data_IF_146248542499
#
_entry.id   IF_146248542499
#
_cell.length_a   1.000
_cell.length_b   1.000
_cell.length_c   1.000
_cell.angle_alpha   90.00
_cell.angle_beta   90.00
_cell.angle_gamma   90.00
#
_symmetry.space_group_name_H-M   'P 1'
#
loop_
_entity.id
_entity.type
_entity.pdbx_description
1 polymer ?
#
# COMPACT_ATOMS: atom_id res chain seq x y z
N UNK A 1 -4.93 -37.68 15.53
CA UNK A 1 -5.53 -36.88 14.79
C UNK A 1 -5.58 -35.41 15.53
N UNK A 2 -4.78 -34.85 15.35
CA UNK A 2 -4.34 -33.77 16.94
C UNK A 2 -5.57 -32.64 16.32
N UNK A 3 -5.96 -32.38 17.07
CA UNK A 3 -6.90 -30.67 17.07
C UNK A 3 -5.79 -29.43 17.08
N UNK A 4 -5.50 -28.78 16.04
CA UNK A 4 -4.78 -27.94 16.40
C UNK A 4 -5.89 -27.02 16.72
N UNK A 5 -5.81 -26.59 18.21
CA UNK A 5 -6.72 -24.76 17.77
C UNK A 5 -6.44 -23.62 16.37
N UNK A 6 -6.92 -23.03 15.87
CA UNK A 6 -7.01 -22.44 14.90
C UNK A 6 -6.22 -21.09 16.50
N UNK A 7 -5.40 -20.01 16.54
CA UNK A 7 -4.84 -19.65 17.13
C UNK A 7 -6.05 -18.27 17.12
N UNK A 8 -6.69 -18.21 18.50
CA UNK A 8 -7.80 -17.07 18.72
C UNK A 8 -7.19 -15.82 18.18
N UNK A 9 -8.34 -15.32 17.32
CA UNK A 9 -7.81 -13.91 17.30
C UNK A 9 -7.90 -12.88 18.61
N UNK A 10 -6.67 -12.61 18.99
CA UNK A 10 -6.64 -12.22 20.27
C UNK A 10 -7.31 -10.40 20.33
N UNK A 11 -8.76 -10.18 20.91
CA UNK A 11 -9.09 -9.01 20.82
C UNK A 11 -7.80 -8.20 21.92
N UNK A 12 -7.79 -7.32 20.97
CA UNK A 12 -7.14 -6.34 21.71
C UNK A 12 -7.57 -5.29 22.88
N UNK A 13 -7.41 -6.28 23.95
CA UNK A 13 -7.76 -5.25 25.15
C UNK A 13 -6.73 -3.98 25.23
N UNK A 14 -7.12 -3.14 25.84
CA UNK A 14 -6.14 -1.60 26.40
C UNK A 14 -4.91 -2.51 26.86
N UNK A 15 -5.00 -3.31 27.87
CA UNK A 15 -3.97 -4.29 28.50
C UNK A 15 -3.16 -4.81 27.63
N UNK A 16 -3.17 -5.22 26.27
CA UNK A 16 -1.94 -5.56 25.98
C UNK A 16 -1.33 -4.91 24.47
N UNK A 17 -2.08 -3.40 24.85
CA UNK A 17 -1.51 -2.32 24.13
C UNK A 17 -0.27 -1.68 24.29
N UNK A 18 1.27 -1.41 23.85
CA UNK A 18 1.93 -1.04 24.15
C UNK A 18 1.78 0.84 25.01
N UNK A 19 2.61 1.10 26.15
CA UNK A 19 2.57 2.68 26.22
C UNK A 19 2.23 3.50 25.10
N UNK A 20 2.90 3.22 24.32
CA UNK A 20 2.98 4.52 23.54
C UNK A 20 1.55 4.26 22.67
N UNK A 21 1.00 3.37 22.41
CA UNK A 21 -0.50 3.15 21.49
C UNK A 21 -1.48 3.91 22.63
N UNK A 22 -1.52 3.45 23.70
CA UNK A 22 -2.24 4.19 25.02
C UNK A 22 -2.05 6.03 24.71
N UNK A 23 -1.16 6.47 25.02
CA UNK A 23 -0.67 7.87 24.73
C UNK A 23 -1.38 8.06 23.44
N UNK A 24 -1.29 7.34 22.43
CA UNK A 24 -1.57 8.06 20.99
C UNK A 24 -3.31 8.14 20.57
N UNK A 25 -3.94 6.92 21.69
CA UNK A 25 -5.23 6.67 21.71
C UNK A 25 -5.74 7.91 22.79
N UNK A 26 -5.68 8.28 23.90
CA UNK A 26 -5.34 9.41 24.55
C UNK A 26 -5.73 10.65 24.16
N UNK A 27 -4.26 10.78 23.31
CA UNK A 27 -4.26 12.23 22.34
C UNK A 27 -5.71 12.21 21.28
N UNK A 28 -6.02 11.09 20.59
CA UNK A 28 -7.38 10.96 19.59
C UNK A 28 -8.68 11.46 20.42
N UNK A 29 -8.88 10.25 21.49
CA UNK A 29 -10.31 11.10 22.32
C UNK A 29 -10.21 12.55 22.96
N UNK A 30 -8.83 12.99 23.18
CA UNK A 30 -8.53 14.62 23.49
C UNK A 30 -9.41 15.77 22.74
N UNK A 31 -8.64 14.79 21.13
CA UNK A 31 -9.17 15.91 19.99
C UNK A 31 -10.25 15.70 19.13
N UNK A 32 -11.10 14.11 19.42
CA UNK A 32 -12.30 14.12 19.62
C UNK A 32 -13.29 14.89 20.10
N UNK A 33 -12.77 14.65 22.09
CA UNK A 33 -13.53 16.01 22.42
C UNK A 33 -13.44 17.19 22.08
N UNK A 34 -12.60 17.50 22.01
CA UNK A 34 -12.57 19.25 21.23
C UNK A 34 -13.46 19.54 20.00
N UNK A 35 -13.78 18.49 19.34
CA UNK A 35 -14.64 18.65 18.08
C UNK A 35 -13.55 18.36 16.97
N UNK A 36 -12.46 18.34 16.95
CA UNK A 36 -11.24 17.82 16.21
C UNK A 36 -10.67 16.62 15.50
N UNK A 37 -11.99 15.92 15.34
CA UNK A 37 -11.91 14.24 14.71
C UNK A 37 -11.21 14.47 13.94
N UNK A 38 -9.94 13.71 13.37
CA UNK A 38 -9.64 13.72 12.41
C UNK A 38 -10.53 12.51 10.98
N UNK A 39 -10.94 11.78 11.51
CA UNK A 39 -11.49 10.88 10.92
C UNK A 39 -12.76 11.19 10.01
N UNK A 40 -13.29 12.35 10.45
CA UNK A 40 -14.57 13.11 9.69
C UNK A 40 -14.40 13.91 8.07
N UNK A 41 -12.87 14.12 8.07
CA UNK A 41 -12.31 14.65 7.23
C UNK A 41 -12.23 13.45 5.78
N UNK A 42 -13.05 13.19 5.12
CA UNK A 42 -13.51 12.71 4.16
C UNK A 42 -12.09 13.18 2.71
N UNK A 43 -12.29 14.28 2.75
CA UNK A 43 -11.46 14.74 1.45
C UNK A 43 -10.49 15.62 1.57
N UNK A 44 -9.08 16.13 1.08
CA UNK A 44 -8.31 16.89 1.39
C UNK A 44 -7.69 17.36 -0.64
N UNK A 45 -8.11 19.05 -0.84
CA UNK A 45 -7.43 19.09 -2.24
C UNK A 45 -5.95 19.05 -2.51
N UNK A 46 -5.41 18.51 -2.93
CA UNK A 46 -3.96 18.08 -2.91
C UNK A 46 -4.13 19.14 -4.57
N UNK A 47 -3.25 19.73 -4.69
CA UNK A 47 -2.32 20.30 -5.85
C UNK A 47 -1.08 20.13 -6.58
N UNK A 48 -0.37 20.19 -5.45
CA UNK A 48 0.83 19.42 -5.80
C UNK A 48 1.90 18.60 -5.29
N UNK A 49 2.14 17.70 -5.01
CA UNK A 49 3.24 16.83 -4.76
C UNK A 49 4.56 16.63 -4.80
N UNK A 50 5.49 16.33 -3.26
CA UNK A 50 6.70 16.62 -3.26
C UNK A 50 7.77 16.77 -4.03
N UNK A 51 7.54 15.46 -5.11
CA UNK A 51 9.22 15.47 -6.20
C UNK A 51 8.11 16.54 -7.31
N UNK A 52 7.26 17.07 -7.75
CA UNK A 52 6.88 18.04 -9.08
C UNK A 52 7.11 19.55 -7.86
N UNK A 53 7.15 19.68 -6.60
CA UNK A 53 7.82 20.77 -5.75
C UNK A 53 9.02 21.09 -6.40
N UNK A 54 9.84 19.71 -6.05
CA UNK A 54 11.57 19.50 -6.03
C UNK A 54 12.30 20.44 -7.45
N UNK A 55 11.06 19.05 -8.43
CA UNK A 55 12.18 19.60 -9.74
C UNK A 55 11.42 20.13 -10.21
N UNK A 56 10.84 21.39 -10.05
CA UNK A 56 9.99 22.52 -10.67
C UNK A 56 10.31 23.69 -9.68
N UNK A 57 11.28 23.57 -8.88
CA UNK A 57 11.19 24.46 -7.79
C UNK A 57 11.34 26.10 -8.47
N UNK A 58 12.14 26.21 -9.48
CA UNK A 58 12.02 27.85 -10.44
C UNK A 58 10.60 28.05 -10.73
N UNK A 59 9.86 27.48 -11.20
CA UNK A 59 8.62 27.29 -11.58
C UNK A 59 7.59 27.91 -10.87
N UNK A 60 7.91 26.76 -9.19
CA UNK A 60 7.00 27.48 -8.39
C UNK A 60 6.98 27.92 -6.82
N UNK A 61 8.07 28.78 -7.35
CA UNK A 61 8.72 29.21 -5.85
C UNK A 61 8.05 30.53 -5.51
N UNK A 62 7.67 30.50 -4.59
CA UNK A 62 6.67 31.63 -3.82
C UNK A 62 4.95 31.51 -4.54
N UNK A 63 4.91 30.25 -4.99
CA UNK A 63 3.33 29.93 -5.19
C UNK A 63 2.90 29.34 -4.47
N UNK A 64 1.76 29.46 -4.05
CA UNK A 64 0.67 28.90 -3.07
C UNK A 64 0.54 27.31 -3.87
N UNK A 65 0.96 26.61 -2.39
CA UNK A 65 0.50 24.58 -3.05
C UNK A 65 -0.28 23.97 -1.89
N UNK A 66 -1.38 22.67 -2.07
CA UNK A 66 -1.90 22.07 -1.07
C UNK A 66 -1.19 20.78 -1.49
N UNK A 67 -0.74 19.98 -0.43
CA UNK A 67 -0.28 18.88 -0.42
C UNK A 67 -0.45 18.12 1.04
N UNK A 68 -1.04 16.75 0.98
CA UNK A 68 -0.85 15.64 1.88
C UNK A 68 0.05 14.81 2.18
N UNK A 69 0.43 14.59 3.36
CA UNK A 69 1.61 13.51 3.49
C UNK A 69 1.70 12.58 4.73
N UNK A 70 2.32 11.99 4.91
CA UNK A 70 2.30 11.21 6.44
C UNK A 70 3.34 11.59 6.83
N UNK A 71 3.91 12.37 8.03
CA UNK A 71 4.29 12.52 9.41
C UNK A 71 5.38 11.93 9.38
N UNK A 72 6.76 11.78 8.44
CA UNK A 72 8.01 10.85 8.93
C UNK A 72 8.92 10.88 9.70
N UNK A 73 9.37 12.81 10.09
CA UNK A 73 9.97 13.68 10.81
C UNK A 73 9.51 14.58 12.22
N UNK A 74 9.53 15.02 12.68
CA UNK A 74 9.35 16.16 13.61
C UNK A 74 10.18 16.54 14.46
N UNK A 75 10.24 18.26 14.04
CA UNK A 75 11.96 18.70 14.74
C UNK A 75 10.95 19.90 15.12
N UNK A 76 11.19 20.00 16.84
CA UNK A 76 10.55 21.38 17.26
C UNK A 76 11.33 22.22 17.36
N UNK A 77 11.74 23.79 17.56
CA UNK A 77 12.06 24.99 17.51
C UNK A 77 11.43 26.03 18.00
N UNK A 78 11.18 25.50 19.41
CA UNK A 78 10.22 26.39 20.26
C UNK A 78 9.07 26.77 19.31
N UNK A 79 9.07 28.72 18.75
CA UNK A 79 8.02 28.86 18.18
C UNK A 79 7.93 28.20 16.68
N UNK A 80 8.47 27.73 15.93
CA UNK A 80 8.85 27.11 15.13
C UNK A 80 8.90 25.48 14.92
N UNK A 81 8.57 24.95 13.93
CA UNK A 81 9.02 23.31 13.64
C UNK A 81 9.35 23.02 12.23
N UNK A 82 9.81 21.92 11.92
CA UNK A 82 10.03 21.85 10.83
C UNK A 82 9.59 19.86 10.74
N UNK A 83 8.71 19.41 9.84
CA UNK A 83 8.12 18.25 9.72
C UNK A 83 8.79 17.88 8.32
N UNK A 84 8.94 16.73 8.30
CA UNK A 84 8.84 15.84 6.22
C UNK A 84 7.73 15.32 6.60
N UNK A 85 7.14 15.59 5.59
CA UNK A 85 6.07 14.74 5.18
C UNK A 85 6.21 14.11 3.82
N UNK A 86 5.57 12.60 3.85
CA UNK A 86 6.00 11.75 3.02
C UNK A 86 3.99 11.41 1.76
N UNK A 87 4.22 11.77 0.48
CA UNK A 87 3.40 11.18 -0.27
C UNK A 87 3.80 10.42 -1.24
N UNK A 88 3.04 10.46 -2.10
CA UNK A 88 2.97 8.95 -2.79
C UNK A 88 4.39 9.11 -3.74
N UNK A 89 4.81 10.30 -3.96
CA UNK A 89 6.21 10.56 -5.12
C UNK A 89 7.49 10.95 -3.97
N UNK A 90 7.48 11.28 -3.28
CA UNK A 90 8.54 11.34 -2.22
C UNK A 90 8.27 12.23 -0.86
N UNK A 91 9.09 12.61 -0.42
CA UNK A 91 9.66 13.82 0.86
C UNK A 91 9.34 15.11 0.69
N UNK A 92 8.76 16.20 1.16
CA UNK A 92 9.36 17.14 1.37
C UNK A 92 8.95 17.66 2.80
N UNK A 93 9.93 18.80 3.27
CA UNK A 93 9.61 19.76 4.28
C UNK A 93 9.13 21.04 4.59
N UNK A 94 7.86 20.93 5.35
CA UNK A 94 7.00 21.91 5.78
C UNK A 94 7.90 22.41 7.29
N UNK A 95 7.39 24.16 6.91
CA UNK A 95 8.55 25.01 7.74
C UNK A 95 6.62 25.27 8.42
N UNK A 96 6.40 24.96 9.75
CA UNK A 96 5.33 25.44 10.46
C UNK A 96 5.57 26.42 11.93
N UNK A 97 5.31 27.25 11.77
CA UNK A 97 5.12 28.62 12.59
C UNK A 97 4.18 28.82 13.52
N UNK A 98 4.41 29.13 14.80
CA UNK A 98 3.25 29.52 15.07
C UNK A 98 2.56 31.06 15.33
N UNK A 99 3.17 31.75 14.72
CA UNK A 99 2.83 33.22 14.27
C UNK A 99 1.70 33.11 13.19
N UNK A 100 1.98 32.13 11.83
CA UNK A 100 2.01 31.56 10.50
C UNK A 100 0.13 31.02 10.96
N UNK A 101 0.30 30.15 11.88
CA UNK A 101 -1.21 29.48 11.57
C UNK A 101 -2.01 29.35 13.42
N UNK A 102 -1.30 30.64 13.94
CA UNK A 102 -2.27 30.44 15.13
C UNK A 102 -1.35 29.88 16.26
N UNK A 103 -2.21 30.40 17.51
CA UNK A 103 -1.56 29.98 18.75
C UNK A 103 -2.34 28.12 19.40
N UNK A 104 -3.65 28.61 18.85
CA UNK A 104 -4.46 27.18 19.08
C UNK A 104 -3.83 26.47 18.00
N UNK A 105 -4.17 26.34 16.73
CA UNK A 105 -3.59 25.62 15.79
C UNK A 105 -2.16 24.57 16.26
N UNK A 106 -1.27 26.07 16.43
CA UNK A 106 0.26 25.43 16.99
C UNK A 106 0.28 24.33 18.35
N UNK A 107 -1.04 24.86 19.38
CA UNK A 107 -0.99 23.98 20.40
C UNK A 107 -1.35 22.37 20.15
N UNK A 108 -2.32 22.54 19.14
CA UNK A 108 -2.73 20.93 18.76
C UNK A 108 -1.90 20.29 17.97
N UNK A 109 -1.08 20.70 16.91
CA UNK A 109 -0.38 20.85 16.26
C UNK A 109 1.16 19.97 17.14
N UNK A 110 1.39 20.51 17.83
CA UNK A 110 2.28 19.50 18.91
C UNK A 110 1.96 18.60 19.70
N UNK A 111 0.96 18.07 19.53
CA UNK A 111 0.40 16.90 19.92
C UNK A 111 0.36 15.69 19.09
N UNK A 112 0.53 16.10 17.63
CA UNK A 112 0.84 14.76 16.34
C UNK A 112 2.12 14.01 16.58
N UNK A 113 1.88 12.56 16.07
CA UNK A 113 2.89 12.76 16.05
C UNK A 113 3.54 11.64 15.05
N UNK A 114 4.81 11.05 14.92
CA UNK A 114 5.10 10.44 13.67
C UNK A 114 4.28 9.45 12.92
N UNK A 115 3.95 9.46 11.78
CA UNK A 115 2.93 8.20 11.35
C UNK A 115 1.43 8.73 11.10
N UNK A 116 1.57 10.64 11.64
CA UNK A 116 0.12 10.65 11.28
C UNK A 116 0.09 11.31 9.70
N UNK A 117 -1.31 11.55 9.46
CA UNK A 117 -1.56 11.96 7.77
C UNK A 117 -1.73 13.25 8.20
N UNK A 118 -1.24 14.47 7.33
CA UNK A 118 -1.96 15.59 7.60
C UNK A 118 -2.08 16.20 6.29
N UNK A 119 -2.91 17.01 5.88
CA UNK A 119 -2.86 18.39 5.14
C UNK A 119 -2.00 19.74 5.56
N UNK A 120 -1.35 19.98 4.23
CA UNK A 120 -0.83 21.42 4.36
C UNK A 120 -0.81 22.10 3.34
N UNK A 121 -1.45 23.57 3.54
CA UNK A 121 -1.59 24.20 2.71
C UNK A 121 -0.54 25.77 2.94
N UNK A 122 0.64 26.10 1.89
CA UNK A 122 1.56 26.83 2.08
C UNK A 122 2.26 27.41 0.67
N UNK A 123 3.16 28.64 1.15
CA UNK A 123 4.16 28.94 -0.10
C UNK A 123 5.26 28.34 -0.21
N UNK A 124 5.68 27.99 -1.44
CA UNK A 124 6.92 27.54 -1.42
C UNK A 124 8.37 28.14 -1.52
N UNK A 125 8.88 27.34 -0.67
CA UNK A 125 10.66 28.66 -0.56
C UNK A 125 11.51 27.51 -0.66
N UNK A 126 12.57 27.98 -0.66
CA UNK A 126 14.18 27.37 -0.12
C UNK A 126 14.70 27.73 1.23
N UNK A 127 15.18 27.23 1.92
CA UNK A 127 15.65 27.47 3.23
C UNK A 127 17.02 27.78 3.03
N UNK A 128 17.93 28.66 3.94
CA UNK A 128 19.03 28.92 3.72
C UNK A 128 19.70 27.96 3.18
N UNK A 129 19.79 26.90 3.68
CA UNK A 129 20.75 25.67 3.43
C UNK A 129 20.06 24.87 2.40
N UNK A 130 19.50 25.18 1.08
CA UNK A 130 19.24 25.15 0.23
C UNK A 130 18.11 24.03 -0.04
N UNK A 131 17.04 23.97 0.98
CA UNK A 131 16.18 22.67 1.16
C UNK A 131 15.18 23.43 0.53
N UNK A 132 14.69 22.98 -0.55
CA UNK A 132 13.01 23.24 -0.96
C UNK A 132 12.34 22.64 0.24
N UNK A 133 11.35 23.72 0.32
CA UNK A 133 10.27 23.65 1.53
C UNK A 133 8.81 24.44 1.35
N UNK A 134 8.27 23.32 1.72
CA UNK A 134 6.68 24.34 2.39
C UNK A 134 6.46 25.72 3.42
N UNK A 135 6.82 26.68 3.84
CA UNK A 135 6.19 27.65 4.60
C UNK A 135 4.93 28.06 4.81
N UNK A 136 4.13 26.91 5.93
CA UNK A 136 2.82 26.34 5.96
C UNK A 136 1.82 28.03 6.85
N UNK A 137 0.99 27.49 6.52
CA UNK A 137 -0.29 28.64 7.21
C UNK A 137 -1.22 28.04 6.97
N UNK A 138 -1.92 26.93 6.69
CA UNK A 138 -3.11 26.20 7.34
C UNK A 138 -2.56 24.88 7.28
N UNK A 139 -3.52 24.12 8.15
CA UNK A 139 -2.51 22.37 8.15
C UNK A 139 -3.82 22.00 9.21
N UNK A 140 -3.75 20.78 8.78
CA UNK A 140 -5.15 20.36 9.01
C UNK A 140 -4.99 17.96 9.64
N UNK A 141 -4.68 17.67 10.46
CA UNK A 141 -5.18 16.26 10.76
C UNK A 141 -5.99 15.56 9.96
N UNK A 142 -5.59 14.66 8.73
CA UNK A 142 -6.24 14.33 8.23
C UNK A 142 -6.79 12.75 9.11
N UNK A 143 -5.55 11.99 9.33
CA UNK A 143 -5.15 10.77 9.87
C UNK A 143 -5.08 10.87 11.06
N UNK A 144 -5.03 10.12 12.57
CA UNK A 144 -4.14 9.92 13.65
C UNK A 144 -3.88 8.66 13.30
N UNK A 145 -2.30 8.36 13.80
CA UNK A 145 -1.53 7.08 13.18
C UNK A 145 -1.59 6.65 15.18
N UNK A 146 -2.20 5.56 15.17
CA UNK A 146 -2.65 4.48 16.42
C UNK A 146 -1.33 3.62 16.52
N UNK A 147 -0.92 3.24 15.47
CA UNK A 147 0.30 2.35 15.40
C UNK A 147 1.57 3.47 15.52
N UNK A 148 2.70 3.10 16.24
CA UNK A 148 4.28 3.56 16.33
C UNK A 148 4.58 2.60 15.34
N UNK A 149 5.38 3.60 14.19
CA UNK A 149 6.34 3.50 13.32
C UNK A 149 7.59 2.72 13.78
N UNK A 150 8.27 1.67 13.02
CA UNK A 150 9.43 0.91 13.49
C UNK A 150 10.46 2.11 13.42
N UNK A 151 11.48 2.22 14.28
CA UNK A 151 12.43 3.40 14.51
C UNK A 151 13.47 3.68 12.90
N UNK A 152 13.33 4.42 12.25
CA UNK A 152 14.15 4.60 11.54
C UNK A 152 15.87 4.11 11.15
N UNK A 153 16.28 4.39 12.27
CA UNK A 153 17.41 3.67 12.14
C UNK A 153 17.68 2.37 12.37
N UNK A 154 16.95 1.46 12.85
CA UNK A 154 16.67 -0.29 12.77
C UNK A 154 15.82 -0.66 11.95
N UNK A 155 14.57 0.13 11.08
CA UNK A 155 14.23 0.03 9.82
C UNK A 155 13.38 -1.57 10.01
N UNK A 156 12.41 -1.92 9.52
CA UNK A 156 11.53 -2.97 9.03
C UNK A 156 13.06 -3.99 8.21
N UNK A 157 13.69 -4.65 9.14
CA UNK A 157 15.12 -5.26 8.50
C UNK A 157 14.63 -7.17 8.71
N UNK A 158 13.92 -7.43 9.87
CA UNK A 158 13.17 -8.82 9.75
C UNK A 158 12.21 -9.10 8.41
N UNK A 159 12.95 -10.31 7.31
CA UNK A 159 12.05 -10.62 6.05
C UNK A 159 10.73 -10.98 6.56
N UNK A 160 10.34 -11.64 7.81
CA UNK A 160 9.23 -12.41 7.84
C UNK A 160 8.20 -11.02 8.20
N UNK A 161 8.52 -9.99 9.66
CA UNK A 161 8.04 -9.00 9.72
C UNK A 161 7.23 -8.41 8.05
N UNK A 162 8.53 -7.60 7.21
CA UNK A 162 8.38 -6.87 6.33
C UNK A 162 6.90 -7.97 5.54
N UNK A 163 7.11 -8.95 5.36
CA UNK A 163 6.14 -9.82 4.43
C UNK A 163 5.06 -9.83 5.01
N UNK A 164 4.89 -9.88 6.53
CA UNK A 164 3.19 -9.83 7.71
C UNK A 164 2.91 -8.30 7.55
N UNK A 165 3.70 -7.38 7.88
CA UNK A 165 3.73 -6.28 8.02
C UNK A 165 3.49 -5.49 6.70
N UNK A 166 3.24 -5.56 5.49
CA UNK A 166 3.68 -5.30 4.09
C UNK A 166 3.27 -3.76 4.05
N UNK A 167 2.19 -3.48 4.72
CA UNK A 167 1.92 -1.86 4.91
C UNK A 167 3.00 -1.34 5.52
N UNK A 168 3.81 -1.42 6.91
CA UNK A 168 4.65 -0.72 6.99
C UNK A 168 6.20 -0.82 6.71
N UNK A 169 6.24 -2.05 5.78
CA UNK A 169 7.70 -2.22 4.75
C UNK A 169 6.90 -0.98 3.71
N UNK A 170 5.79 -1.33 3.24
CA UNK A 170 5.59 0.46 2.52
C UNK A 170 6.03 1.59 2.66
N UNK A 171 5.62 1.55 4.02
CA UNK A 171 5.41 3.28 4.46
C UNK A 171 7.33 3.33 4.58
N UNK A 172 7.86 2.30 5.11
CA UNK A 172 9.30 2.68 5.32
C UNK A 172 10.05 2.50 4.80
N UNK A 173 10.26 1.78 3.36
CA UNK A 173 10.74 1.15 2.42
C UNK A 173 10.52 1.65 1.12
N UNK A 174 10.88 2.90 0.64
CA UNK A 174 10.71 3.51 -0.90
C UNK A 174 11.12 2.61 -1.60
N UNK A 175 11.92 1.61 -1.74
CA UNK A 175 12.11 0.98 -3.09
C UNK A 175 11.32 -0.31 -3.38
N UNK A 176 10.33 -0.73 -2.13
CA UNK A 176 9.84 -1.69 -1.80
C UNK A 176 8.20 -1.02 -2.92
N UNK A 177 8.06 0.11 -2.47
CA UNK A 177 6.67 0.58 -3.20
C UNK A 177 7.20 1.02 -5.19
N UNK A 178 8.34 1.20 -5.30
CA UNK A 178 8.77 1.30 -6.29
C UNK A 178 8.49 -0.29 -7.02
N UNK A 179 9.03 -1.06 -6.11
CA UNK A 179 9.15 -2.48 -6.64
C UNK A 179 7.43 -2.87 -7.99
N UNK A 180 6.13 -2.43 -6.66
CA UNK A 180 4.88 -2.52 -7.30
C UNK A 180 4.66 -2.02 -8.46
N UNK A 181 5.01 -0.30 -8.69
CA UNK A 181 4.36 -0.06 -9.60
C UNK A 181 5.77 -0.14 -10.78
N UNK A 182 6.68 -0.58 -10.80
CA UNK A 182 7.60 -1.15 -11.95
C UNK A 182 6.55 -2.33 -12.19
N UNK A 183 6.33 -3.53 -10.98
CA UNK A 183 5.62 -4.49 -11.40
C UNK A 183 4.23 -4.29 -12.31
N UNK A 184 3.32 -3.28 -11.89
CA UNK A 184 2.02 -3.47 -12.55
C UNK A 184 2.43 -2.83 -14.17
N UNK A 185 3.54 -1.89 -14.36
CA UNK A 185 4.02 -1.61 -15.64
C UNK A 185 3.85 -2.69 -16.35
N UNK A 186 5.03 -3.45 -15.55
CA UNK A 186 5.23 -4.70 -16.57
C UNK A 186 4.47 -5.59 -17.15
N UNK A 187 3.37 -5.71 -16.16
CA UNK A 187 2.10 -6.53 -16.59
C UNK A 187 0.96 -6.15 -17.54
N UNK A 188 1.10 -4.39 -17.90
CA UNK A 188 0.77 -3.77 -18.44
C UNK A 188 1.04 -3.90 -19.39
N UNK A 189 2.19 -3.86 -19.72
CA UNK A 189 3.10 -3.90 -20.88
C UNK A 189 2.93 -5.22 -21.65
N UNK A 190 2.81 -6.19 -20.74
CA UNK A 190 3.00 -7.49 -21.73
C UNK A 190 1.47 -7.69 -22.03
N UNK A 191 0.12 -7.38 -21.25
CA UNK A 191 -1.24 -7.32 -21.93
C UNK A 191 -1.14 -6.06 -23.11
N UNK A 192 -0.88 -5.19 -23.44
CA UNK A 192 -0.81 -4.46 -24.51
C UNK A 192 0.00 -5.31 -25.88
N UNK A 193 0.77 -5.42 -25.14
CA UNK A 193 1.69 -6.41 -26.35
C UNK A 193 0.42 -7.88 -27.19
N UNK A 194 0.18 -8.59 -26.02
CA UNK A 194 -0.38 -9.71 -26.52
C UNK A 194 -1.91 -8.91 -26.96
N UNK A 195 -2.49 -7.73 -26.64
CA UNK A 195 -3.71 -7.48 -26.99
C UNK A 195 -3.71 -6.80 -28.37
N UNK A 196 -2.60 -5.66 -28.48
CA UNK A 196 -2.93 -4.65 -29.56
C UNK A 196 -1.55 -5.05 -30.70
N UNK A 197 -0.82 -5.89 -29.70
CA UNK A 197 0.54 -6.39 -31.15
C UNK A 197 -0.09 -7.81 -32.13
N UNK A 198 -0.48 -8.74 -30.96
CA UNK A 198 -1.21 -10.09 -31.48
C UNK A 198 -2.41 -10.34 -31.86
N UNK A 199 -3.52 -9.68 -31.14
CA UNK A 199 -4.64 -9.65 -31.21
C UNK A 199 -5.35 -11.18 -30.14
N UNK A 200 -4.86 -10.83 -28.98
CA UNK A 200 -5.41 -11.92 -28.25
C UNK A 200 -6.21 -11.57 -27.33
N UNK A 201 -7.36 -11.80 -27.01
CA UNK A 201 -8.17 -11.73 -26.30
C UNK A 201 -8.04 -12.16 -24.78
N UNK A 202 -8.05 -11.57 -23.65
CA UNK A 202 -7.91 -11.80 -22.30
C UNK A 202 -9.30 -12.09 -21.76
N UNK A 203 -9.04 -13.27 -21.21
CA UNK A 203 -10.36 -14.09 -20.47
C UNK A 203 -10.20 -14.52 -19.22
N UNK A 204 -10.96 -14.55 -18.39
CA UNK A 204 -11.29 -15.10 -17.03
C UNK A 204 -11.52 -16.60 -16.72
N UNK A 205 -10.94 -18.05 -16.29
CA UNK A 205 -11.62 -19.17 -16.35
C UNK A 205 -11.92 -18.86 -14.89
N UNK A 206 -12.86 -20.48 -14.70
CA UNK A 206 -12.83 -20.55 -13.29
C UNK A 206 -11.65 -21.07 -12.64
N UNK A 207 -11.94 -20.65 -11.68
CA UNK A 207 -10.61 -20.96 -10.32
C UNK A 207 -10.54 -22.40 -9.57
N UNK A 208 -12.08 -22.35 -9.79
CA UNK A 208 -12.36 -24.01 -8.56
C UNK A 208 -12.96 -24.48 -9.89
N UNK A 209 -12.59 -25.96 -9.72
CA UNK A 209 -12.80 -27.29 -10.76
C UNK A 209 -13.08 -28.36 -10.45
N UNK A 210 -13.80 -29.51 -10.41
CA UNK A 210 -13.97 -30.15 -10.17
C UNK A 210 -12.92 -31.49 -10.54
N UNK A 211 -11.78 -31.05 -11.61
CA UNK A 211 -10.71 -31.56 -12.64
C UNK A 211 -9.78 -30.95 -12.19
N UNK A 212 -8.80 -31.30 -11.72
CA UNK A 212 -7.32 -30.82 -11.95
C UNK A 212 -6.81 -31.49 -13.32
N UNK A 213 -6.56 -30.24 -13.76
CA UNK A 213 -5.65 -30.95 -15.29
C UNK A 213 -4.85 -29.86 -15.72
N UNK A 214 -3.90 -30.20 -16.63
CA UNK A 214 -2.94 -29.14 -17.24
C UNK A 214 -1.77 -29.01 -16.52
N UNK A 215 -1.31 -29.30 -15.83
CA UNK A 215 -0.05 -29.52 -15.00
C UNK A 215 0.39 -31.05 -14.59
N UNK A 216 1.33 -31.40 -14.02
CA UNK A 216 1.50 -32.15 -12.89
C UNK A 216 2.42 -31.24 -11.51
N UNK A 217 1.21 -30.93 -10.98
CA UNK A 217 0.80 -30.49 -9.65
C UNK A 217 -0.04 -31.24 -8.47
N UNK A 218 0.34 -31.03 -7.02
CA UNK A 218 -0.78 -31.23 -6.31
C UNK A 218 -1.77 -30.33 -5.60
N UNK A 219 -2.87 -30.56 -6.56
CA UNK A 219 -4.45 -29.52 -6.72
C UNK A 219 -4.32 -29.34 -4.49
N UNK A 220 -5.01 -27.89 -4.35
CA UNK A 220 -5.45 -28.01 -3.46
C UNK A 220 -6.96 -28.30 -3.16
N UNK A 221 -7.30 -28.95 -2.31
CA UNK A 221 -8.65 -29.68 -2.10
C UNK A 221 -9.64 -28.93 -1.73
N UNK A 222 -10.95 -28.69 -1.74
CA UNK A 222 -12.08 -27.77 -0.77
C UNK A 222 -13.26 -29.07 -1.14
N UNK A 223 -14.80 -28.23 -0.66
CA UNK A 223 -15.46 -28.43 -0.93
C UNK A 223 -17.05 -27.61 -1.13
N UNK A 224 -18.03 -27.91 -1.50
CA UNK A 224 -18.95 -27.12 -1.82
C UNK A 224 -19.91 -27.37 -0.97
N UNK A 225 -20.40 -26.65 0.14
CA UNK A 225 -21.01 -27.50 0.93
C UNK A 225 -22.56 -27.00 0.65
N UNK A 226 -23.01 -26.39 -0.71
CA UNK A 226 -24.65 -25.97 -0.79
C UNK A 226 -24.65 -27.03 -2.35
N UNK A 227 -24.03 -27.85 -2.84
CA UNK A 227 -23.89 -28.90 -4.21
C UNK A 227 -23.60 -30.19 -3.38
N UNK A 228 -22.93 -30.20 -2.13
CA UNK A 228 -22.66 -31.47 -1.58
C UNK A 228 -21.26 -32.09 -2.41
N UNK A 229 -20.10 -31.45 -3.41
CA UNK A 229 -19.29 -31.80 -3.87
C UNK A 229 -17.84 -31.51 -3.55
N UNK A 230 -16.92 -32.08 -3.83
CA UNK A 230 -15.20 -31.95 -4.03
C UNK A 230 -14.81 -31.30 -5.32
N UNK A 231 -14.24 -30.31 -5.05
CA UNK A 231 -13.90 -29.01 -5.54
C UNK A 231 -11.99 -29.42 -5.44
N UNK A 232 -11.59 -28.62 -6.57
CA UNK A 232 -10.13 -28.08 -6.58
C UNK A 232 -10.04 -27.03 -6.61
N UNK A 233 -8.84 -26.32 -6.44
CA UNK A 233 -8.24 -25.11 -6.97
C UNK A 233 -7.59 -25.67 -8.05
N UNK A 234 -7.31 -24.41 -9.22
CA UNK A 234 -6.78 -25.18 -10.14
C UNK A 234 -5.59 -25.09 -10.24
N UNK A 235 -4.55 -25.80 -10.96
CA UNK A 235 -3.54 -26.13 -11.15
C UNK A 235 -2.66 -25.47 -12.60
N UNK A 236 -3.49 -25.48 -13.02
CA UNK A 236 -3.65 -24.40 -14.87
C UNK A 236 -4.56 -24.27 -15.26
N UNK A 237 -4.89 -23.41 -16.01
CA UNK A 237 -6.11 -22.55 -16.64
C UNK A 237 -5.97 -23.15 -18.31
N UNK A 238 -4.75 -24.07 -18.57
CA UNK A 238 -4.59 -24.77 -19.99
C UNK A 238 -6.01 -25.57 -20.60
N UNK A 239 -6.92 -26.41 -19.64
CA UNK A 239 -8.07 -27.27 -20.36
C UNK A 239 -9.18 -25.89 -20.96
N UNK A 240 -9.45 -25.43 -19.70
CA UNK A 240 -10.29 -24.15 -19.81
C UNK A 240 -10.36 -23.20 -21.52
N UNK A 241 -8.55 -22.90 -21.16
CA UNK A 241 -8.61 -21.90 -22.66
C UNK A 241 -8.50 -22.82 -24.25
N UNK A 242 -8.03 -23.74 -23.87
CA UNK A 242 -8.25 -25.23 -25.33
C UNK A 242 -9.91 -25.22 -25.47
N UNK A 243 -10.44 -24.99 -24.52
CA UNK A 243 -12.54 -25.37 -24.82
C UNK A 243 -12.45 -24.14 -25.18
N UNK A 244 -12.16 -22.89 -24.88
CA UNK A 244 -12.11 -21.64 -25.42
C UNK A 244 -11.78 -21.52 -26.87
N UNK A 245 -11.08 -21.93 -27.68
CA UNK A 245 -10.36 -22.38 -28.84
C UNK A 245 -11.36 -22.83 -29.67
N UNK A 246 -11.47 -24.01 -29.24
CA UNK A 246 -12.82 -25.56 -29.89
C UNK A 246 -13.68 -24.54 -30.01
N UNK A 247 -14.77 -23.64 -29.05
CA UNK A 247 -15.65 -22.54 -28.96
C UNK A 247 -15.23 -21.85 -29.96
N UNK A 248 -14.07 -21.22 -30.94
CA UNK A 248 -14.06 -20.57 -32.11
C UNK A 248 -13.57 -19.53 -31.81
N UNK A 249 -12.82 -19.17 -30.56
CA UNK A 249 -11.76 -18.25 -29.78
C UNK A 249 -10.61 -18.49 -30.38
N UNK A 250 -10.13 -17.85 -31.60
CA UNK A 250 -9.02 -17.78 -32.04
C UNK A 250 -7.26 -17.97 -31.29
N UNK A 251 -7.29 -17.29 -30.92
CA UNK A 251 -6.28 -16.06 -29.72
C UNK A 251 -6.90 -15.56 -28.56
N UNK A 252 -6.88 -16.61 -27.27
CA UNK A 252 -6.97 -16.06 -26.27
C UNK A 252 -5.74 -16.60 -25.06
N UNK A 253 -5.71 -15.87 -23.50
CA UNK A 253 -5.08 -15.66 -23.17
C UNK A 253 -5.79 -15.49 -21.67
N UNK A 254 -4.90 -15.85 -20.48
CA UNK A 254 -5.56 -15.39 -19.36
C UNK A 254 -3.97 -15.56 -18.33
N UNK A 255 -4.16 -14.30 -17.69
CA UNK A 255 -3.28 -14.01 -16.38
C UNK A 255 -3.80 -14.40 -15.48
N UNK A 256 -3.81 -15.33 -14.64
CA UNK A 256 -4.80 -15.93 -14.13
C UNK A 256 -3.54 -16.23 -12.79
N UNK A 257 -4.14 -16.74 -11.31
CA UNK A 257 -3.53 -17.74 -10.56
C UNK A 257 -3.56 -18.96 -10.37
N UNK A 258 -2.87 -19.91 -10.35
CA UNK A 258 -2.80 -20.89 -10.26
C UNK A 258 -2.49 -21.48 -8.88
N UNK A 259 -2.97 -22.73 -8.23
CA UNK A 259 -2.45 -22.89 -6.68
C UNK A 259 -1.81 -24.11 -6.76
N UNK A 260 -0.98 -24.64 -6.69
CA UNK A 260 0.02 -25.94 -6.07
C UNK A 260 0.41 -26.19 -4.93
N UNK A 261 0.47 -27.45 -4.13
CA UNK A 261 0.68 -27.87 -2.81
C UNK A 261 2.00 -27.86 -2.93
N UNK A 262 2.89 -27.13 -2.95
CA UNK A 262 4.59 -27.62 -3.17
C UNK A 262 5.18 -27.71 -1.88
N UNK A 263 6.40 -28.57 -2.00
CA UNK A 263 7.11 -29.03 -0.40
C UNK A 263 7.60 -28.15 -0.01
N UNK A 264 7.07 -27.34 1.51
CA UNK A 264 7.98 -26.15 2.05
C UNK A 264 9.41 -26.07 1.48
N UNK A 265 10.00 -24.98 0.53
CA UNK A 265 11.38 -24.41 0.72
C UNK A 265 11.75 -23.33 1.94
N UNK A 266 12.33 -22.92 2.35
CA UNK A 266 12.87 -21.56 2.84
C UNK A 266 12.73 -20.16 1.68
N UNK A 267 12.54 -20.58 1.02
CA UNK A 267 12.37 -19.80 -0.53
C UNK A 267 11.01 -19.56 -0.67
N UNK A 268 9.84 -20.55 -0.53
CA UNK A 268 8.01 -20.43 -0.74
C UNK A 268 7.49 -20.16 0.43
N UNK A 269 7.57 -18.60 0.78
CA UNK A 269 6.57 -18.16 1.78
C UNK A 269 5.30 -18.51 1.00
N UNK A 270 4.12 -18.93 1.57
CA UNK A 270 2.30 -18.82 1.69
C UNK A 270 2.69 -17.72 0.89
N UNK A 271 2.48 -16.87 1.14
CA UNK A 271 2.53 -15.30 0.87
C UNK A 271 2.97 -14.51 0.09
N UNK A 272 4.20 -14.81 -0.60
CA UNK A 272 4.97 -14.32 -1.55
C UNK A 272 3.82 -15.05 -2.83
N UNK A 273 3.06 -13.56 -3.43
CA UNK A 273 2.94 -13.84 -4.88
C UNK A 273 3.68 -14.53 -5.84
N UNK A 274 3.70 -15.79 -5.71
CA UNK A 274 4.20 -16.62 -6.74
C UNK A 274 3.53 -16.57 -8.01
N UNK A 275 3.97 -15.48 -8.83
CA UNK A 275 3.23 -15.01 -9.68
C UNK A 275 3.54 -16.30 -11.05
N UNK A 276 3.09 -17.69 -11.09
CA UNK A 276 3.36 -18.18 -11.95
C UNK A 276 2.89 -17.45 -13.26
N UNK A 277 3.35 -16.67 -13.71
CA UNK A 277 2.88 -16.09 -15.45
C UNK A 277 3.29 -17.71 -16.14
N UNK A 278 2.49 -18.56 -15.81
CA UNK A 278 2.20 -19.69 -16.96
C UNK A 278 1.39 -18.54 -17.64
N UNK A 279 1.65 -17.80 -18.92
CA UNK A 279 1.33 -17.76 -19.85
C UNK A 279 1.30 -19.22 -20.65
N UNK A 280 0.44 -20.02 -20.46
CA UNK A 280 0.40 -21.18 -21.35
C UNK A 280 0.11 -20.21 -22.69
N UNK A 281 1.04 -20.09 -23.66
CA UNK A 281 1.28 -19.31 -24.73
C UNK A 281 0.58 -20.78 -25.78
N UNK A 282 -0.11 -21.39 -26.06
CA UNK A 282 -0.79 -22.10 -26.84
C UNK A 282 -1.44 -21.49 -28.08
N UNK A 283 0.08 -21.71 -28.95
CA UNK A 283 -0.17 -20.86 -29.73
C UNK A 283 -0.60 -22.40 -31.17
N UNK A 284 -1.80 -22.67 -31.20
CA UNK A 284 -2.59 -23.67 -32.05
C UNK A 284 -2.92 -22.82 -33.37
N UNK A 285 -2.17 -23.04 -34.25
CA UNK A 285 -2.18 -22.10 -35.93
C UNK A 285 -3.37 -23.42 -36.24
N UNK A 286 -4.65 -23.18 -36.42
CA UNK A 286 -5.46 -23.90 -37.89
C UNK A 286 -4.65 -23.76 -39.31
#
# INVERSE_FOLDING_TARGET
>A
MSNKKNPEVETLTEENLSEQRLIRREKLKKLQEAGRNPFVNETWNVTAHSMDIKNNFDAVEDQEVSCAGRIMAFRQMGKASFIDIQDKQGRIQCYVRKDAIGDEEYKWFKTYDIGDIIGVEGTVFKTKNGEVSIKVHRLVLLTKSLQVLPNKWQGLKDQDLRYRERYTDLIMNPEVREMFYKRSKIIHEIKSVLEDDYGYLEVDTPILTTIAGGANARPFNTHHNTLDIDMKLRISNELYLKRLIVGGLDRVYEMGKCSEMKVWTETIILNSPQWNVICPMVIWRL
#
